data_IF_137583253539
#
_entry.id   IF_137583253539
#
_cell.length_a   1.000
_cell.length_b   1.000
_cell.length_c   1.000
_cell.angle_alpha   90.00
_cell.angle_beta   90.00
_cell.angle_gamma   90.00
#
_symmetry.space_group_name_H-M   'P 1'
#
loop_
_entity.id
_entity.type
_entity.pdbx_description
1 polymer ?
#
# COMPACT_ATOMS: atom_id res chain seq x y z
N UNK A 1 -62.93 72.70 51.94
CA UNK A 1 -62.18 71.84 51.72
C UNK A 1 -62.39 70.64 50.90
N UNK A 2 -63.53 70.39 50.63
CA UNK A 2 -64.29 69.43 49.84
C UNK A 2 -64.53 69.41 48.67
N UNK A 3 -64.92 70.45 48.05
CA UNK A 3 -64.88 71.19 46.63
C UNK A 3 -63.98 70.97 45.21
N UNK A 4 -62.98 70.90 45.93
CA UNK A 4 -61.80 70.71 45.39
C UNK A 4 -61.89 69.07 44.41
N UNK A 5 -62.13 68.61 45.90
CA UNK A 5 -61.53 67.09 45.81
C UNK A 5 -63.09 66.11 44.50
N UNK A 6 -63.90 67.21 44.61
CA UNK A 6 -65.54 66.76 43.81
C UNK A 6 -64.78 66.97 42.54
N UNK A 7 -64.41 68.03 42.11
CA UNK A 7 -64.25 68.83 40.80
C UNK A 7 -62.83 67.68 40.28
N UNK A 8 -61.82 67.47 41.36
CA UNK A 8 -60.92 66.72 40.51
C UNK A 8 -61.16 65.44 40.41
N UNK A 9 -62.22 64.64 40.73
CA UNK A 9 -62.91 63.13 40.48
C UNK A 9 -63.85 63.61 39.61
N UNK A 10 -64.42 64.44 39.42
CA UNK A 10 -65.36 64.62 38.34
C UNK A 10 -64.51 64.95 36.88
N UNK A 11 -63.45 65.42 37.05
CA UNK A 11 -62.29 65.66 35.64
C UNK A 11 -61.70 63.92 35.54
N UNK A 12 -61.03 63.46 36.21
CA UNK A 12 -60.81 62.02 36.10
C UNK A 12 -61.69 60.71 35.53
N UNK A 13 -62.85 61.03 36.18
CA UNK A 13 -63.81 60.18 35.80
C UNK A 13 -64.08 60.27 34.19
N UNK A 14 -64.37 61.82 33.80
CA UNK A 14 -64.79 61.84 33.06
C UNK A 14 -63.65 61.82 31.52
N UNK A 15 -62.34 61.76 32.01
CA UNK A 15 -61.16 61.49 31.19
C UNK A 15 -60.99 60.01 30.93
N UNK A 16 -61.15 59.23 32.28
CA UNK A 16 -61.25 57.69 32.04
C UNK A 16 -62.43 57.10 31.42
N UNK A 17 -63.73 57.92 31.38
CA UNK A 17 -64.79 57.21 30.98
C UNK A 17 -64.63 57.62 29.35
N UNK A 18 -63.87 58.78 28.91
CA UNK A 18 -63.33 58.78 27.18
C UNK A 18 -62.85 57.59 26.77
N UNK A 19 -61.58 57.37 27.55
CA UNK A 19 -60.62 56.21 27.19
C UNK A 19 -61.51 54.77 27.35
N UNK A 20 -62.61 54.92 28.18
CA UNK A 20 -62.99 53.47 28.45
C UNK A 20 -64.24 53.18 27.01
N UNK A 21 -64.79 54.71 26.49
CA UNK A 21 -65.53 54.89 25.52
C UNK A 21 -65.05 54.42 24.07
N UNK A 22 -63.71 55.08 24.03
CA UNK A 22 -62.98 54.81 22.77
C UNK A 22 -62.76 53.27 22.84
N UNK A 23 -62.76 51.94 23.57
CA UNK A 23 -62.24 51.00 23.53
C UNK A 23 -63.73 50.36 23.94
N UNK A 24 -64.97 50.91 23.50
CA UNK A 24 -66.20 50.19 23.64
C UNK A 24 -66.94 50.08 24.52
N UNK A 25 -66.20 50.42 25.69
CA UNK A 25 -66.94 49.80 27.29
C UNK A 25 -67.59 50.83 27.78
N UNK A 26 -69.52 50.56 26.99
CA UNK A 26 -70.13 51.64 27.49
C UNK A 26 -70.40 51.56 28.78
N UNK A 27 -71.07 50.54 29.61
CA UNK A 27 -71.62 50.11 30.78
C UNK A 27 -71.19 51.44 32.14
N UNK A 28 -72.79 51.75 32.38
CA UNK A 28 -72.48 52.79 33.31
C UNK A 28 -71.51 52.53 34.88
N UNK A 29 -71.05 53.80 35.15
CA UNK A 29 -69.49 53.34 36.17
C UNK A 29 -69.90 54.27 37.29
N UNK A 30 -69.80 53.56 38.61
CA UNK A 30 -70.03 54.62 39.93
C UNK A 30 -68.61 55.23 40.35
N UNK A 31 -68.87 56.31 40.87
CA UNK A 31 -67.90 57.25 41.88
C UNK A 31 -66.52 56.79 42.59
N UNK A 32 -67.43 55.82 43.13
CA UNK A 32 -66.64 54.84 44.44
C UNK A 32 -66.08 53.75 43.94
N UNK A 33 -65.72 53.14 42.55
CA UNK A 33 -65.32 52.47 41.69
C UNK A 33 -64.23 52.92 41.14
N UNK A 34 -64.10 54.55 40.79
CA UNK A 34 -63.11 55.03 39.68
C UNK A 34 -61.80 54.77 39.86
N UNK A 35 -61.12 54.55 41.60
CA UNK A 35 -59.50 54.46 41.77
C UNK A 35 -59.56 53.20 40.79
N UNK A 36 -59.86 52.26 41.47
CA UNK A 36 -60.05 50.85 41.61
C UNK A 36 -60.03 50.60 39.68
N UNK A 37 -61.03 51.30 38.73
CA UNK A 37 -60.81 51.07 37.54
C UNK A 37 -59.81 51.73 36.79
N UNK A 38 -59.29 52.99 37.60
CA UNK A 38 -58.03 53.51 36.96
C UNK A 38 -56.74 52.68 37.44
N UNK A 39 -55.88 52.30 38.26
CA UNK A 39 -55.54 51.11 38.76
C UNK A 39 -55.34 50.36 37.84
N UNK A 40 -56.30 49.74 37.55
CA UNK A 40 -56.82 48.42 36.49
C UNK A 40 -56.30 48.40 35.57
N UNK A 41 -56.90 49.87 34.41
CA UNK A 41 -56.81 49.77 33.37
C UNK A 41 -55.23 50.57 33.16
N UNK A 42 -54.62 51.23 34.19
CA UNK A 42 -53.17 51.64 34.01
C UNK A 42 -52.27 50.59 34.11
N UNK A 43 -53.21 49.51 34.59
CA UNK A 43 -51.92 48.24 34.55
C UNK A 43 -52.26 47.47 33.50
N UNK A 44 -53.17 47.62 32.93
CA UNK A 44 -53.76 46.66 31.59
C UNK A 44 -53.03 47.08 30.74
N UNK A 45 -53.11 48.55 30.82
CA UNK A 45 -52.26 49.40 29.50
C UNK A 45 -50.60 48.92 29.36
N UNK A 46 -50.50 49.44 30.66
CA UNK A 46 -48.42 49.42 30.95
C UNK A 46 -48.25 47.54 30.75
N UNK A 47 -49.08 46.38 30.66
CA UNK A 47 -48.59 45.26 30.34
C UNK A 47 -48.94 45.05 29.32
N UNK A 48 -49.91 45.63 28.14
CA UNK A 48 -50.23 45.57 26.94
C UNK A 48 -49.00 45.94 26.13
N UNK A 49 -48.62 47.16 26.79
CA UNK A 49 -47.53 47.77 26.20
C UNK A 49 -45.80 47.02 26.32
N UNK A 50 -45.82 46.48 27.51
CA UNK A 50 -44.93 45.68 27.95
C UNK A 50 -44.58 44.71 26.60
N UNK A 51 -45.85 43.93 27.01
CA UNK A 51 -45.66 42.40 26.19
C UNK A 51 -45.85 42.97 24.54
N UNK A 52 -46.25 43.94 23.93
CA UNK A 52 -46.29 44.43 22.82
C UNK A 52 -44.58 44.95 22.49
N UNK A 53 -44.06 44.91 23.42
CA UNK A 53 -42.40 45.53 23.49
C UNK A 53 -41.49 44.46 23.49
N UNK A 54 -42.38 43.10 23.97
CA UNK A 54 -41.24 42.07 24.48
C UNK A 54 -41.58 41.79 23.02
N UNK A 55 -42.38 41.28 22.66
CA UNK A 55 -42.35 40.70 21.69
C UNK A 55 -41.97 41.02 20.05
N UNK A 56 -41.42 42.23 19.97
CA UNK A 56 -40.53 43.43 19.28
C UNK A 56 -39.22 43.00 19.38
N UNK A 57 -38.72 43.51 21.01
CA UNK A 57 -37.60 42.61 20.71
C UNK A 57 -37.42 41.62 20.46
N UNK A 58 -38.03 40.27 20.60
CA UNK A 58 -38.16 38.81 20.28
C UNK A 58 -37.97 38.82 18.97
N UNK A 59 -38.73 39.34 17.91
CA UNK A 59 -38.25 39.32 16.68
C UNK A 59 -37.58 39.64 16.25
N UNK A 60 -36.44 41.34 16.99
CA UNK A 60 -35.43 41.35 16.44
C UNK A 60 -34.49 40.71 16.60
N UNK A 61 -34.03 40.12 18.23
CA UNK A 61 -33.59 39.00 18.14
C UNK A 61 -33.47 37.94 17.41
N UNK A 62 -34.43 37.40 16.87
CA UNK A 62 -34.88 36.03 15.91
C UNK A 62 -34.11 36.72 14.34
N UNK A 63 -34.15 37.55 14.31
CA UNK A 63 -33.66 38.37 12.87
C UNK A 63 -32.11 38.80 13.17
N UNK A 64 -31.58 38.83 13.75
CA UNK A 64 -30.34 39.09 14.39
C UNK A 64 -29.65 37.78 14.55
N UNK A 65 -30.72 36.91 15.35
CA UNK A 65 -29.97 35.20 15.09
C UNK A 65 -30.06 34.75 13.97
N UNK A 66 -30.17 34.92 12.88
CA UNK A 66 -30.49 34.19 11.79
C UNK A 66 -29.87 34.80 11.36
N UNK A 67 -29.38 36.19 10.88
CA UNK A 67 -28.18 36.89 10.25
C UNK A 67 -26.85 35.93 10.79
N UNK A 68 -27.06 36.14 11.34
CA UNK A 68 -25.53 35.86 12.11
C UNK A 68 -25.75 33.99 11.79
N UNK A 69 -26.29 33.37 12.25
CA UNK A 69 -26.63 32.27 11.30
C UNK A 69 -26.31 31.50 10.05
N UNK A 70 -26.85 32.39 9.03
CA UNK A 70 -26.62 33.30 7.62
C UNK A 70 -24.95 33.41 7.70
N UNK A 71 -24.51 33.95 8.15
CA UNK A 71 -23.02 34.71 7.98
C UNK A 71 -22.40 33.67 8.62
N UNK A 72 -22.12 32.91 9.12
CA UNK A 72 -21.60 31.45 9.93
C UNK A 72 -21.74 29.94 9.14
N UNK A 73 -22.50 30.03 8.42
CA UNK A 73 -22.90 28.93 7.72
C UNK A 73 -22.12 28.78 6.58
N UNK A 74 -21.41 29.41 5.56
CA UNK A 74 -20.57 29.15 5.11
C UNK A 74 -18.88 29.17 5.41
N UNK A 75 -18.88 29.45 6.72
CA UNK A 75 -17.92 28.98 6.94
C UNK A 75 -17.50 27.63 8.09
N UNK A 76 -18.95 27.23 8.66
CA UNK A 76 -19.25 26.56 8.73
C UNK A 76 -18.97 24.77 7.83
N UNK A 77 -19.49 24.98 6.93
CA UNK A 77 -19.27 24.54 5.66
C UNK A 77 -18.26 23.96 4.96
N UNK A 78 -17.27 25.30 4.94
CA UNK A 78 -15.86 25.36 4.37
C UNK A 78 -15.00 24.54 5.03
N UNK A 79 -15.06 24.82 6.30
CA UNK A 79 -14.72 24.39 7.36
C UNK A 79 -14.53 22.55 7.64
N UNK A 80 -15.65 22.16 7.19
CA UNK A 80 -16.30 20.69 7.38
C UNK A 80 -15.42 20.15 6.19
N UNK A 81 -15.25 20.97 5.14
CA UNK A 81 -14.75 20.40 3.82
C UNK A 81 -13.16 20.36 3.89
N UNK A 82 -12.84 21.22 4.49
CA UNK A 82 -11.49 21.17 4.74
C UNK A 82 -10.61 20.48 5.65
N UNK A 83 -11.25 20.17 6.68
CA UNK A 83 -11.28 19.20 8.00
C UNK A 83 -11.30 17.87 7.15
N UNK A 84 -12.32 17.22 5.84
CA UNK A 84 -12.31 16.29 5.46
C UNK A 84 -11.09 16.09 5.16
N UNK A 85 -10.83 16.88 4.00
CA UNK A 85 -9.62 16.91 2.84
C UNK A 85 -8.32 16.59 3.40
N UNK A 86 -8.20 17.47 4.67
CA UNK A 86 -6.82 17.23 5.79
C UNK A 86 -6.77 16.13 5.72
N UNK A 87 -7.64 15.65 6.68
CA UNK A 87 -7.93 13.97 6.91
C UNK A 87 -7.47 13.09 5.94
N UNK A 88 -8.42 13.10 4.76
CA UNK A 88 -7.83 12.03 3.50
C UNK A 88 -6.32 12.62 2.86
N UNK A 89 -5.87 13.90 2.93
CA UNK A 89 -4.46 13.54 2.59
C UNK A 89 -3.35 13.27 3.59
N UNK A 90 -3.81 13.41 5.23
CA UNK A 90 -3.01 12.93 5.99
C UNK A 90 -2.98 11.22 5.91
N UNK A 91 -4.26 11.00 5.69
CA UNK A 91 -4.03 9.15 5.12
C UNK A 91 -3.04 8.57 4.73
N UNK A 92 -3.38 9.94 3.29
CA UNK A 92 -2.89 9.61 1.78
C UNK A 92 -0.98 9.36 2.13
N UNK A 93 -0.50 10.28 2.68
CA UNK A 93 0.57 10.88 3.25
C UNK A 93 1.31 9.81 3.78
N UNK A 94 0.43 8.94 4.81
CA UNK A 94 0.43 7.91 5.61
C UNK A 94 0.90 6.38 4.56
N UNK A 95 -0.54 6.30 3.84
CA UNK A 95 0.28 4.84 2.80
C UNK A 95 1.09 5.32 1.98
N UNK A 96 1.31 6.73 1.20
CA UNK A 96 2.51 6.64 0.61
C UNK A 96 3.44 6.53 1.38
N UNK A 97 3.83 7.21 2.26
CA UNK A 97 5.18 7.04 3.33
C UNK A 97 5.67 5.21 3.25
N UNK A 98 3.81 4.92 3.61
CA UNK A 98 4.46 3.06 4.53
C UNK A 98 4.78 1.90 3.11
N UNK A 99 4.30 2.59 1.38
CA UNK A 99 4.53 2.04 0.43
C UNK A 99 6.03 1.99 -0.34
N UNK A 100 6.42 3.38 -0.06
CA UNK A 100 7.73 4.02 -0.29
C UNK A 100 8.72 3.48 0.90
N UNK A 101 8.72 3.16 2.38
CA UNK A 101 9.27 2.43 2.84
C UNK A 101 9.48 1.00 2.78
N UNK A 102 8.47 0.33 2.67
CA UNK A 102 8.30 -1.16 2.12
C UNK A 102 9.16 -1.36 0.74
N UNK A 103 8.93 -0.71 -0.17
CA UNK A 103 9.73 -0.48 -1.84
C UNK A 103 11.02 -0.23 -1.29
N UNK A 104 11.71 0.17 -0.39
CA UNK A 104 13.12 1.28 -0.25
C UNK A 104 13.30 -0.27 0.61
N UNK A 105 12.94 -1.17 1.38
CA UNK A 105 12.63 -2.61 2.07
C UNK A 105 13.38 -3.24 1.29
N UNK A 106 12.68 -3.52 0.37
CA UNK A 106 12.38 -4.49 -0.56
C UNK A 106 14.03 -4.00 -1.42
N UNK A 107 13.95 -2.97 -2.08
CA UNK A 107 15.38 -2.99 -3.00
C UNK A 107 16.22 -2.91 -2.48
N UNK A 108 16.69 -2.88 -1.11
CA UNK A 108 17.57 -2.70 -0.09
C UNK A 108 18.05 -4.42 0.11
N UNK A 109 16.99 -5.48 0.19
CA UNK A 109 17.20 -6.42 0.38
C UNK A 109 17.72 -6.97 -1.14
N UNK A 110 16.97 -7.11 -2.08
CA UNK A 110 17.67 -7.48 -2.90
C UNK A 110 19.11 -6.82 -3.52
N UNK A 111 19.12 -5.83 -3.37
CA UNK A 111 20.89 -4.80 -3.47
C UNK A 111 21.70 -5.87 -3.02
N UNK A 112 21.68 -6.13 -1.67
CA UNK A 112 22.23 -7.02 -0.80
C UNK A 112 22.63 -8.15 -1.05
N UNK A 113 21.48 -8.95 -1.59
CA UNK A 113 21.70 -10.36 -2.15
C UNK A 113 22.57 -10.32 -4.03
N UNK A 114 22.60 -9.16 -4.22
CA UNK A 114 23.13 -8.81 -5.88
C UNK A 114 24.32 -8.81 -5.56
N UNK A 115 24.46 -8.15 -4.15
CA UNK A 115 26.23 -7.79 -4.00
C UNK A 115 26.42 -8.76 -3.58
N UNK A 116 26.34 -10.04 -2.69
CA UNK A 116 26.79 -11.30 -2.23
C UNK A 116 26.41 -11.98 -3.19
N UNK A 117 26.00 -11.97 -4.56
CA UNK A 117 26.13 -13.09 -5.10
C UNK A 117 27.49 -12.69 -6.32
N UNK A 118 26.78 -11.38 -6.53
CA UNK A 118 28.74 -10.66 -7.32
C UNK A 118 29.85 -11.09 -6.82
N UNK A 119 29.80 -11.10 -5.28
CA UNK A 119 31.43 -11.35 -4.60
C UNK A 119 31.27 -12.87 -4.70
N UNK A 120 30.92 -13.57 -4.97
CA UNK A 120 31.11 -14.97 -4.89
C UNK A 120 31.77 -15.61 -6.34
N UNK A 121 30.75 -14.63 -7.30
CA UNK A 121 30.96 -14.81 -8.72
C UNK A 121 32.20 -14.43 -9.06
N UNK A 122 32.66 -12.79 -8.40
CA UNK A 122 33.93 -12.55 -8.54
C UNK A 122 35.12 -13.69 -7.87
N UNK A 123 34.97 -14.36 -6.70
CA UNK A 123 35.57 -15.20 -6.08
C UNK A 123 35.92 -16.28 -6.96
N UNK A 124 35.07 -16.77 -7.72
CA UNK A 124 35.46 -18.26 -8.25
C UNK A 124 35.69 -17.85 -9.82
N UNK A 125 35.55 -16.56 -10.36
CA UNK A 125 35.74 -16.22 -11.49
C UNK A 125 37.44 -16.11 -11.67
N UNK A 126 38.02 -14.90 -10.24
CA UNK A 126 39.23 -15.28 -9.57
C UNK A 126 39.87 -17.07 -9.72
N UNK A 127 39.08 -17.79 -8.76
CA UNK A 127 39.68 -19.26 -8.56
C UNK A 127 39.98 -19.77 -10.13
N UNK A 128 39.09 -19.67 -10.76
CA UNK A 128 39.41 -20.17 -12.90
C UNK A 128 40.21 -19.45 -13.19
N UNK A 129 40.25 -18.31 -13.10
CA UNK A 129 41.83 -17.63 -13.66
C UNK A 129 43.01 -18.36 -12.97
N UNK A 130 42.79 -18.39 -11.74
CA UNK A 130 44.26 -19.55 -11.03
C UNK A 130 44.00 -20.50 -11.98
N UNK A 131 43.19 -21.26 -11.63
CA UNK A 131 43.21 -22.58 -12.02
C UNK A 131 44.10 -23.00 -13.79
N UNK A 132 43.45 -22.19 -14.75
CA UNK A 132 43.48 -21.95 -15.74
C UNK A 132 44.85 -21.31 -16.47
N UNK A 133 45.61 -20.80 -15.15
CA UNK A 133 46.91 -20.29 -15.16
C UNK A 133 47.49 -21.52 -14.70
N UNK A 134 47.48 -22.64 -14.18
CA UNK A 134 48.10 -23.51 -13.35
C UNK A 134 47.90 -24.53 -14.10
N UNK A 135 47.07 -24.74 -14.79
CA UNK A 135 46.87 -25.51 -16.53
C UNK A 135 47.69 -25.69 -17.58
N UNK A 136 47.90 -24.39 -17.19
CA UNK A 136 48.56 -23.75 -18.72
C UNK A 136 50.26 -24.29 -18.62
N UNK A 137 50.78 -24.00 -17.24
CA UNK A 137 52.00 -24.10 -17.10
C UNK A 137 52.61 -25.48 -17.19
N UNK A 138 51.34 -26.16 -16.41
CA UNK A 138 51.54 -27.72 -16.61
C UNK A 138 51.52 -28.20 -17.77
N UNK A 139 50.85 -27.54 -18.84
CA UNK A 139 50.78 -28.13 -20.48
C UNK A 139 52.15 -27.22 -20.53
N UNK A 140 52.94 -26.45 -20.75
CA UNK A 140 54.20 -26.01 -20.83
C UNK A 140 55.24 -26.87 -20.44
N UNK A 141 55.15 -27.20 -19.30
CA UNK A 141 56.10 -28.43 -18.93
C UNK A 141 55.75 -29.51 -19.25
N UNK A 142 54.64 -30.30 -19.45
CA UNK A 142 54.72 -31.36 -20.18
C UNK A 142 55.03 -30.90 -21.87
N UNK A 143 54.74 -30.16 -22.13
CA UNK A 143 55.45 -29.90 -23.89
C UNK A 143 56.96 -30.03 -23.57
N UNK A 144 57.50 -29.41 -22.84
CA UNK A 144 58.97 -29.53 -22.60
C UNK A 144 59.38 -30.63 -22.55
N UNK A 145 58.79 -31.36 -21.08
CA UNK A 145 59.31 -32.46 -21.04
C UNK A 145 59.18 -33.95 -22.62
N UNK A 146 58.18 -33.31 -23.44
CA UNK A 146 57.87 -34.36 -24.68
C UNK A 146 59.10 -33.89 -25.65
N UNK A 147 59.21 -32.86 -25.63
CA UNK A 147 60.50 -31.97 -26.80
C UNK A 147 62.04 -32.61 -25.96
N UNK A 148 62.60 -33.25 -24.87
CA UNK A 148 63.25 -32.98 -23.96
C UNK A 148 63.24 -35.10 -24.18
N UNK A 149 62.87 -35.33 -24.05
CA UNK A 149 62.55 -36.82 -24.43
C UNK A 149 62.86 -36.81 -25.87
N UNK A 150 61.98 -36.51 -26.30
CA UNK A 150 62.41 -36.31 -28.10
C UNK A 150 63.58 -36.47 -28.44
N UNK A 151 64.39 -35.72 -27.85
CA UNK A 151 65.90 -35.37 -28.19
C UNK A 151 66.55 -36.10 -27.71
N UNK A 152 65.85 -36.79 -26.47
CA UNK A 152 67.05 -37.89 -25.58
C UNK A 152 66.99 -39.35 -26.63
N UNK A 153 65.69 -39.12 -27.62
CA UNK A 153 65.46 -40.61 -28.17
C UNK A 153 66.50 -40.52 -29.68
N UNK A 154 66.02 -39.06 -30.51
CA UNK A 154 67.24 -38.98 -31.24
C UNK A 154 68.71 -39.68 -31.26
N UNK A 155 69.05 -39.55 -30.04
CA UNK A 155 70.76 -40.28 -29.17
C UNK A 155 70.75 -41.26 -28.89
N UNK A 156 69.69 -42.04 -28.56
CA UNK A 156 69.14 -43.77 -28.32
C UNK A 156 69.89 -44.62 -29.29
N UNK A 157 70.90 -44.68 -29.51
CA UNK A 157 72.05 -46.00 -30.56
C UNK A 157 71.21 -47.32 -29.99
N UNK A 158 70.31 -48.04 -30.79
CA UNK A 158 70.10 -49.40 -30.52
C UNK A 158 71.35 -50.26 -30.54
N UNK A 159 72.42 -50.91 -29.49
CA UNK A 159 73.11 -51.62 -30.13
C UNK A 159 72.61 -53.33 -30.54
N UNK A 160 72.74 -53.64 -31.20
CA UNK A 160 72.58 -55.00 -31.59
C UNK A 160 73.06 -55.89 -31.50
N UNK A 161 73.34 -57.12 -30.87
CA UNK A 161 73.93 -58.11 -30.57
C UNK A 161 74.99 -58.93 -32.07
N UNK A 162 75.50 -57.76 -32.70
CA UNK A 162 75.70 -58.24 -33.78
C UNK A 162 77.14 -56.79 -34.03
N UNK A 163 77.69 -55.91 -33.42
CA UNK A 163 79.47 -55.90 -33.84
C UNK A 163 79.07 -54.54 -35.19
N UNK A 164 78.12 -54.21 -35.54
CA UNK A 164 77.87 -53.06 -36.68
C UNK A 164 77.38 -51.96 -36.20
N UNK A 165 77.81 -51.02 -36.00
CA UNK A 165 76.82 -49.47 -35.40
C UNK A 165 76.63 -49.31 -36.63
N UNK A 166 75.45 -49.22 -37.33
CA UNK A 166 74.58 -48.44 -38.15
C UNK A 166 73.81 -47.24 -37.65
N UNK A 167 74.11 -46.30 -38.32
CA UNK A 167 72.86 -45.13 -37.95
C UNK A 167 72.27 -44.94 -38.41
N UNK A 168 70.74 -45.56 -38.20
CA UNK A 168 69.65 -45.38 -38.54
C UNK A 168 69.12 -44.17 -38.42
N UNK A 169 68.57 -43.88 -40.13
CA UNK A 169 68.10 -42.74 -39.91
C UNK A 169 66.85 -42.05 -39.07
N UNK A 170 66.23 -40.91 -38.83
CA UNK A 170 65.13 -41.08 -38.22
C UNK A 170 63.89 -40.83 -38.62
N UNK A 171 63.05 -41.94 -38.81
CA UNK A 171 61.98 -42.27 -39.47
C UNK A 171 61.52 -41.98 -37.82
N UNK A 172 59.85 -40.78 -37.84
CA UNK A 172 59.49 -40.75 -36.69
C UNK A 172 58.47 -41.97 -36.75
N UNK A 173 58.70 -42.89 -35.98
CA UNK A 173 57.94 -43.64 -35.05
C UNK A 173 55.99 -43.89 -35.62
N UNK A 174 55.93 -43.35 -36.45
CA UNK A 174 54.66 -43.37 -36.88
C UNK A 174 53.48 -44.65 -36.45
N UNK A 175 52.91 -44.39 -35.20
CA UNK A 175 52.14 -45.44 -35.03
C UNK A 175 50.84 -45.00 -36.22
N UNK A 176 50.97 -46.67 -36.86
CA UNK A 176 49.53 -46.73 -37.96
C UNK A 176 48.77 -46.99 -36.83
N UNK A 177 47.62 -46.22 -36.15
CA UNK A 177 46.88 -46.62 -35.77
C UNK A 177 45.58 -48.05 -36.83
N UNK A 178 45.39 -48.94 -36.49
CA UNK A 178 44.87 -49.39 -37.53
C UNK A 178 43.07 -49.36 -37.10
N UNK A 179 42.56 -48.79 -35.81
CA UNK A 179 41.39 -48.81 -34.94
C UNK A 179 41.66 -47.93 -34.28
N UNK A 180 40.69 -46.95 -34.43
CA UNK A 180 40.65 -45.42 -34.15
C UNK A 180 40.25 -45.73 -32.27
N UNK A 181 39.32 -46.61 -32.02
CA UNK A 181 38.92 -47.36 -30.71
C UNK A 181 38.62 -48.92 -31.12
N UNK A 182 38.77 -49.70 -30.26
CA UNK A 182 38.94 -51.24 -30.19
C UNK A 182 36.67 -51.43 -30.29
N UNK A 183 36.49 -52.01 -31.05
CA UNK A 183 35.08 -52.54 -31.24
C UNK A 183 34.93 -52.93 -30.02
N UNK A 184 34.06 -52.21 -28.78
CA UNK A 184 33.22 -52.47 -27.94
C UNK A 184 32.22 -53.42 -27.86
N UNK A 185 32.72 -54.53 -27.74
CA UNK A 185 31.79 -56.32 -27.95
C UNK A 185 31.26 -56.39 -26.59
N UNK A 186 30.24 -55.31 -26.07
CA UNK A 186 29.81 -55.42 -24.77
C UNK A 186 28.94 -54.43 -24.38
N UNK A 187 27.95 -54.25 -23.59
CA UNK A 187 27.16 -53.54 -22.81
C UNK A 187 28.10 -53.32 -21.88
N UNK A 188 29.29 -52.65 -21.91
CA UNK A 188 30.18 -51.83 -21.25
C UNK A 188 29.23 -50.28 -20.90
N UNK A 189 28.52 -50.24 -20.16
CA UNK A 189 27.81 -49.30 -19.52
C UNK A 189 28.69 -48.31 -18.57
N UNK A 190 29.88 -47.77 -19.42
CA UNK A 190 30.41 -46.64 -18.78
C UNK A 190 29.89 -45.77 -17.94
N UNK A 191 30.20 -46.92 -16.83
CA UNK A 191 29.52 -45.91 -15.20
C UNK A 191 30.12 -44.51 -15.85
N UNK A 192 29.62 -43.31 -16.60
CA UNK A 192 30.13 -42.29 -16.18
C UNK A 192 30.15 -41.65 -14.58
N UNK A 193 31.33 -41.88 -13.86
CA UNK A 193 31.00 -41.62 -12.52
C UNK A 193 29.97 -40.21 -12.55
N UNK A 194 29.11 -39.93 -12.36
CA UNK A 194 28.04 -39.09 -11.99
C UNK A 194 29.21 -38.18 -11.77
N UNK A 195 29.53 -37.02 -12.27
CA UNK A 195 30.10 -35.55 -11.93
C UNK A 195 29.28 -35.73 -10.61
N UNK A 196 29.65 -35.35 -9.40
CA UNK A 196 29.31 -34.98 -8.28
C UNK A 196 29.51 -33.36 -8.65
N UNK A 197 29.00 -32.98 -9.30
CA UNK A 197 29.17 -31.43 -9.57
C UNK A 197 28.05 -30.57 -8.85
N UNK A 198 28.75 -30.01 -8.04
CA UNK A 198 27.63 -29.44 -6.85
C UNK A 198 26.70 -28.64 -7.49
N UNK A 199 26.59 -28.22 -8.93
CA UNK A 199 26.02 -27.08 -9.31
C UNK A 199 24.96 -28.01 -10.02
N UNK A 200 25.39 -29.19 -10.48
CA UNK A 200 24.27 -30.12 -11.14
C UNK A 200 23.33 -30.83 -9.80
N UNK A 201 23.46 -30.68 -8.86
CA UNK A 201 22.78 -31.47 -8.00
C UNK A 201 21.76 -29.67 -6.95
N UNK A 202 22.54 -29.01 -7.17
CA UNK A 202 21.94 -27.28 -6.75
C UNK A 202 20.75 -27.16 -7.66
N UNK A 203 21.07 -26.97 -9.21
CA UNK A 203 20.26 -26.96 -10.31
C UNK A 203 18.85 -27.46 -10.24
N UNK A 204 18.89 -29.20 -10.23
CA UNK A 204 18.46 -30.07 -9.58
C UNK A 204 17.16 -30.10 -8.44
N UNK A 205 17.95 -29.54 -7.64
CA UNK A 205 17.48 -29.26 -6.14
C UNK A 205 16.29 -27.73 -6.31
N UNK A 206 16.75 -26.72 -6.92
CA UNK A 206 15.95 -25.09 -7.35
C UNK A 206 15.07 -26.23 -8.23
N UNK A 207 15.30 -26.78 -9.28
CA UNK A 207 14.37 -27.04 -10.08
C UNK A 207 12.97 -27.73 -9.15
N UNK A 208 13.13 -28.82 -8.54
CA UNK A 208 12.25 -29.12 -7.79
C UNK A 208 11.40 -28.51 -6.79
N UNK A 209 12.29 -27.13 -6.32
CA UNK A 209 11.72 -26.48 -5.10
C UNK A 209 10.69 -25.55 -6.44
N UNK A 210 11.06 -25.12 -7.64
CA UNK A 210 10.50 -24.70 -8.12
C UNK A 210 9.32 -25.30 -8.69
N UNK A 211 9.31 -26.38 -8.92
CA UNK A 211 8.04 -27.34 -9.25
C UNK A 211 7.24 -27.25 -7.79
N UNK A 212 7.54 -27.53 -6.47
CA UNK A 212 6.70 -27.78 -5.24
C UNK A 212 6.27 -26.20 -5.32
N UNK A 213 7.03 -25.43 -5.51
CA UNK A 213 5.81 -23.84 -5.62
C UNK A 213 5.02 -23.22 -6.59
N UNK A 214 5.44 -23.94 -7.43
CA UNK A 214 4.16 -23.78 -8.93
C UNK A 214 2.70 -24.76 -8.42
N UNK A 215 3.07 -26.10 -8.23
CA UNK A 215 1.73 -27.40 -7.51
C UNK A 215 1.75 -26.71 -6.44
N UNK A 216 2.08 -25.47 -5.25
CA UNK A 216 1.34 -24.79 -4.34
C UNK A 216 0.25 -23.94 -4.68
N UNK A 217 1.10 -23.10 -6.04
CA UNK A 217 0.70 -22.03 -6.59
C UNK A 217 -0.85 -22.60 -7.12
N UNK A 218 -0.37 -23.79 -7.74
CA UNK A 218 -1.60 -24.14 -8.88
C UNK A 218 -2.91 -24.57 -7.78
N UNK A 219 -2.51 -25.13 -6.77
CA UNK A 219 -3.92 -25.61 -5.44
C UNK A 219 -4.75 -24.07 -5.06
N UNK A 220 -3.39 -23.32 -4.73
CA UNK A 220 -4.25 -21.97 -4.33
C UNK A 220 -5.26 -21.29 -5.39
N UNK A 221 -5.09 -21.42 -6.37
CA UNK A 221 -5.27 -20.46 -7.68
C UNK A 221 -6.74 -21.78 -7.64
N UNK A 222 -6.66 -22.54 -7.60
CA UNK A 222 -7.92 -24.05 -7.81
C UNK A 222 -8.81 -23.52 -6.53
N UNK A 223 -8.52 -23.43 -5.51
CA UNK A 223 -9.00 -23.47 -4.23
C UNK A 223 -10.16 -21.83 -4.35
N UNK A 224 -9.41 -21.24 -5.07
CA UNK A 224 -10.00 -19.73 -5.00
C UNK A 224 -11.05 -19.58 -6.32
N UNK A 225 -10.97 -20.40 -7.19
CA UNK A 225 -11.38 -20.59 -8.85
C UNK A 225 -13.02 -21.24 -8.15
N UNK A 226 -12.50 -22.68 -6.92
CA UNK A 226 -13.83 -23.40 -6.47
C UNK A 226 -14.72 -22.35 -5.93
N UNK A 227 -13.78 -21.20 -4.81
CA UNK A 227 -14.74 -20.56 -3.64
C UNK A 227 -15.25 -19.94 -4.84
N UNK A 228 -14.80 -19.31 -5.84
CA UNK A 228 -15.58 -18.08 -6.89
C UNK A 228 -17.07 -18.51 -7.44
N UNK A 229 -16.74 -19.72 -8.08
CA UNK A 229 -17.80 -20.11 -8.63
C UNK A 229 -19.32 -20.55 -7.77
N UNK A 230 -18.16 -21.27 -6.95
CA UNK A 230 -19.50 -21.21 -5.25
C UNK A 230 -20.19 -20.26 -5.01
N UNK A 231 -19.19 -18.93 -4.85
CA UNK A 231 -20.19 -17.31 -4.65
C UNK A 231 -21.16 -17.10 -6.06
N UNK A 232 -20.05 -17.34 -7.31
CA UNK A 232 -21.28 -16.84 -8.31
C UNK A 232 -22.65 -18.11 -8.72
N UNK A 233 -22.47 -19.16 -7.91
CA UNK A 233 -23.37 -20.40 -7.98
C UNK A 233 -24.62 -19.70 -7.03
N UNK A 234 -24.28 -19.26 -6.12
CA UNK A 234 -25.11 -18.76 -5.14
C UNK A 234 -25.76 -17.56 -5.26
N UNK A 235 -24.98 -16.73 -6.09
CA UNK A 235 -25.45 -15.55 -6.47
C UNK A 235 -26.89 -15.94 -7.43
N UNK A 236 -26.53 -16.30 -8.72
CA UNK A 236 -27.57 -16.91 -9.41
C UNK A 236 -28.49 -17.62 -9.04
N UNK A 237 -28.52 -18.62 -7.82
CA UNK A 237 -29.64 -19.11 -7.17
C UNK A 237 -30.71 -18.19 -6.44
N UNK A 238 -30.10 -17.26 -5.85
CA UNK A 238 -30.78 -15.48 -5.26
C UNK A 238 -31.45 -15.00 -6.42
N UNK A 239 -30.84 -14.43 -7.32
CA UNK A 239 -31.65 -14.18 -8.53
C UNK A 239 -32.14 -14.85 -8.58
N UNK A 240 -32.88 -16.31 -9.25
CA UNK A 240 -34.05 -16.89 -9.64
C UNK A 240 -34.60 -17.13 -8.62
N UNK A 241 -34.87 -16.44 -6.97
CA UNK A 241 -35.78 -16.78 -6.25
C UNK A 241 -36.22 -15.40 -6.10
N UNK A 242 -35.43 -14.55 -6.44
CA UNK A 242 -35.84 -13.38 -6.08
C UNK A 242 -36.98 -12.71 -7.38
N UNK A 243 -36.89 -13.10 -8.30
CA UNK A 243 -37.40 -13.09 -9.93
C UNK A 243 -38.99 -14.21 -9.86
N UNK A 244 -38.59 -15.12 -9.24
CA UNK A 244 -39.79 -15.66 -8.84
C UNK A 244 -40.89 -15.58 -7.59
#
# INVERSE_FOLDING_TARGET
MTDKTSAQAQQKFTNLRKRLDQLGYRQTLGLESLPLVEKLFADLVHTTDSLKNAKLELGKQTTESNDVESAIEPYKSDNAKLVKENNDLHQQIIKQKDESDAIVKELKASLRKLEHENADLKFLNNQYVQKARQLEKESREKSDRILHLQEKNFHAVVQTPGGKKKTIPFRRQRMEIDTIVPESDGPSRLVIPNPEDPYIADLLQVADNRIAELDREIRRLNDEKDITERKVKNFREQVIVFFN
#
